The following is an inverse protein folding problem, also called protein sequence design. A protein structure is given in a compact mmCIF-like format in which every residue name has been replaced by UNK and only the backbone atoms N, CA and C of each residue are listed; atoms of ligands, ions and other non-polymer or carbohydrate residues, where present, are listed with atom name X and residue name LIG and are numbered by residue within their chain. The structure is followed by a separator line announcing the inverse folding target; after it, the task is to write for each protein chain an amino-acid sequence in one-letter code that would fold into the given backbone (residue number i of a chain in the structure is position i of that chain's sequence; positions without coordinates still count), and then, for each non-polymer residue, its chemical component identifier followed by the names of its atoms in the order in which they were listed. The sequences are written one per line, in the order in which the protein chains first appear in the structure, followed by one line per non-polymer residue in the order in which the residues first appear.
data_IF_439045876399
#
_entry.id   IF_439045876399
#
_cell.length_a   1.000
_cell.length_b   1.000
_cell.length_c   1.000
_cell.angle_alpha   90.00
_cell.angle_beta   90.00
_cell.angle_gamma   90.00
#
_symmetry.space_group_name_H-M   'P 1'
#
loop_
_entity.id
_entity.type
_entity.pdbx_description
1 polymer ?
#
# COMPACT_ATOMS: atom_id res chain seq x y z
N UNK A 1 -12.95 19.53 33.01
CA UNK A 1 -12.68 19.92 32.11
C UNK A 1 -12.37 18.71 30.73
N UNK A 2 -13.14 18.65 29.82
CA UNK A 2 -12.40 17.82 28.87
C UNK A 2 -11.24 18.74 28.59
N UNK A 3 -10.29 17.52 27.91
CA UNK A 3 -8.86 18.16 27.29
C UNK A 3 -8.90 18.31 26.11
N UNK A 4 -8.15 18.95 25.73
CA UNK A 4 -8.56 19.39 23.98
C UNK A 4 -7.82 17.93 23.21
N UNK A 5 -7.30 17.01 23.58
CA UNK A 5 -7.42 15.34 22.95
C UNK A 5 -8.74 15.29 23.21
N UNK A 6 -9.31 15.23 23.75
CA UNK A 6 -10.95 14.51 23.76
C UNK A 6 -12.21 15.35 23.07
N UNK A 7 -12.10 16.67 23.02
CA UNK A 7 -12.43 17.16 22.06
C UNK A 7 -12.37 17.12 20.40
N UNK A 8 -10.81 16.99 20.21
CA UNK A 8 -9.96 16.67 18.87
C UNK A 8 -10.99 15.20 18.40
N UNK A 9 -11.10 14.19 19.00
CA UNK A 9 -10.81 12.63 19.07
C UNK A 9 -12.50 12.49 18.43
N UNK A 10 -13.77 12.92 19.56
CA UNK A 10 -14.95 13.05 19.29
C UNK A 10 -15.29 14.33 18.00
N UNK A 11 -15.10 15.07 18.01
CA UNK A 11 -14.86 16.23 16.33
C UNK A 11 -14.79 14.89 15.40
N UNK A 12 -13.73 13.98 15.46
CA UNK A 12 -13.77 13.28 14.32
C UNK A 12 -14.01 11.91 14.69
N UNK A 13 -15.75 11.39 15.40
CA UNK A 13 -16.17 10.27 15.05
C UNK A 13 -15.84 10.03 16.90
N UNK A 14 -15.02 9.89 17.53
CA UNK A 14 -14.90 9.22 18.03
C UNK A 14 -14.26 8.00 18.59
N UNK A 15 -13.40 7.48 19.48
CA UNK A 15 -13.19 5.86 19.46
C UNK A 15 -14.00 5.06 19.65
N UNK A 16 -14.89 4.89 20.08
CA UNK A 16 -16.13 3.87 20.01
C UNK A 16 -16.43 3.73 18.72
N UNK A 17 -16.56 4.42 17.36
CA UNK A 17 -16.78 4.23 16.21
C UNK A 17 -15.41 3.74 15.81
N UNK A 18 -14.39 4.12 15.63
CA UNK A 18 -12.78 3.93 15.50
C UNK A 18 -12.65 2.56 15.80
N UNK A 19 -12.73 1.54 17.05
CA UNK A 19 -12.64 0.49 17.35
C UNK A 19 -13.54 -0.40 16.32
N UNK A 20 -14.74 -0.03 15.70
CA UNK A 20 -15.72 -0.82 14.72
C UNK A 20 -14.91 -1.58 13.48
N UNK A 21 -13.76 -0.36 13.10
CA UNK A 21 -13.08 -0.65 11.58
C UNK A 21 -12.06 -0.92 11.98
N UNK A 22 -11.51 -2.24 10.93
CA UNK A 22 -10.49 -3.30 10.91
C UNK A 22 -9.80 -2.24 9.49
N UNK A 23 -9.91 -1.75 8.59
CA UNK A 23 -9.61 -1.58 7.25
C UNK A 23 -10.26 -0.14 6.43
N UNK A 24 -9.77 0.48 5.53
CA UNK A 24 -10.37 1.25 4.59
C UNK A 24 -10.19 0.84 3.87
N UNK A 25 -10.60 1.32 2.56
CA UNK A 25 -10.83 0.80 0.91
C UNK A 25 -11.19 2.40 0.22
N UNK A 26 -10.15 2.41 -1.07
CA UNK A 26 -10.39 3.67 -2.02
C UNK A 26 -10.12 2.83 -3.18
N UNK A 27 -11.06 3.76 -4.36
CA UNK A 27 -10.35 3.21 -5.40
C UNK A 27 -9.59 4.63 -5.92
N UNK A 28 -8.60 3.97 -6.30
CA UNK A 28 -7.11 4.86 -6.41
C UNK A 28 -7.42 4.93 -8.60
N UNK A 29 -6.70 6.11 -9.54
CA UNK A 29 -6.73 6.52 -10.05
C UNK A 29 -5.63 7.17 -10.15
N UNK A 30 -4.34 6.75 -11.00
CA UNK A 30 -3.02 7.71 -10.60
C UNK A 30 -1.95 7.87 -11.77
N UNK A 31 -1.44 8.70 -11.77
CA UNK A 31 -0.46 9.03 -12.94
C UNK A 31 0.97 9.81 -12.57
N UNK A 32 1.34 10.38 -13.64
CA UNK A 32 2.92 10.69 -13.30
C UNK A 32 4.09 10.69 -13.68
N UNK A 33 4.71 11.06 -13.77
CA UNK A 33 5.94 10.48 -14.99
C UNK A 33 7.19 9.78 -13.84
N UNK A 34 6.64 9.70 -12.44
CA UNK A 34 7.41 8.55 -11.86
C UNK A 34 6.95 7.43 -11.99
N UNK A 35 6.20 6.92 -12.82
CA UNK A 35 5.48 5.80 -12.85
C UNK A 35 6.30 5.33 -13.93
N UNK A 36 6.78 5.92 -15.18
CA UNK A 36 6.78 5.73 -16.62
C UNK A 36 8.63 5.43 -16.26
N UNK A 37 9.01 6.75 -15.34
CA UNK A 37 10.33 6.60 -15.28
C UNK A 37 10.87 5.53 -14.52
N UNK A 38 9.75 4.83 -13.19
CA UNK A 38 10.27 3.33 -12.88
C UNK A 38 10.14 2.31 -13.40
N UNK A 39 9.68 1.84 -14.58
CA UNK A 39 9.08 1.39 -16.19
C UNK A 39 8.27 0.53 -15.13
N UNK A 40 7.06 1.47 -14.78
CA UNK A 40 5.94 0.73 -14.11
C UNK A 40 4.75 1.95 -14.45
N UNK A 41 4.46 2.04 -15.85
CA UNK A 41 3.68 2.97 -16.15
C UNK A 41 2.09 2.39 -16.01
N UNK A 42 2.11 1.59 -16.26
CA UNK A 42 0.17 0.97 -16.22
C UNK A 42 -0.02 0.06 -14.72
N UNK A 43 0.43 -0.26 -14.17
CA UNK A 43 0.48 -1.73 -13.00
C UNK A 43 -0.36 -1.18 -12.29
N UNK A 44 -0.18 0.01 -11.60
CA UNK A 44 -1.31 0.74 -10.76
C UNK A 44 -1.66 2.27 -11.11
N UNK A 45 -1.87 2.09 -12.72
CA UNK A 45 -3.18 3.12 -13.03
C UNK A 45 -4.54 3.44 -12.57
N UNK A 46 -5.05 1.81 -12.43
CA UNK A 46 -6.12 1.88 -11.82
C UNK A 46 -6.38 0.83 -10.79
N UNK A 47 -6.57 0.72 -9.41
CA UNK A 47 -6.66 0.07 -8.60
C UNK A 47 -7.49 0.25 -7.66
N UNK A 48 -8.06 -0.54 -6.31
CA UNK A 48 -8.29 -0.20 -5.01
C UNK A 48 -7.03 -0.25 -4.94
N UNK A 49 -6.96 0.47 -3.38
CA UNK A 49 -6.17 0.21 -2.21
C UNK A 49 -6.97 -0.22 -1.06
N UNK A 50 -6.38 -0.55 -0.22
CA UNK A 50 -6.71 -1.18 0.77
C UNK A 50 -5.76 -1.27 1.58
N UNK A 51 -6.03 -0.88 3.37
CA UNK A 51 -5.00 -0.29 3.97
C UNK A 51 -5.54 -0.69 5.76
N UNK A 52 -5.10 -1.38 6.49
CA UNK A 52 -5.24 -1.32 7.94
C UNK A 52 -5.22 -0.38 8.92
N UNK A 53 -6.02 -0.14 9.87
CA UNK A 53 -6.35 0.53 10.04
C UNK A 53 -5.96 0.40 12.23
N UNK A 54 -5.37 -1.36 12.32
CA UNK A 54 -4.92 -1.26 13.29
C UNK A 54 -3.61 -2.09 13.22
N UNK A 55 -3.29 -2.27 12.12
CA UNK A 55 -1.83 -3.11 11.97
C UNK A 55 -1.55 -2.52 10.09
N UNK A 56 -0.24 -2.08 10.70
CA UNK A 56 0.72 -1.64 9.48
C UNK A 56 0.59 -2.51 8.52
N UNK A 57 -0.57 -2.42 7.32
CA UNK A 57 -0.55 -3.13 5.71
C UNK A 57 -1.55 -2.59 5.02
N UNK A 58 -0.48 -2.82 3.98
CA UNK A 58 -1.81 -2.02 2.37
C UNK A 58 -1.85 -3.15 1.35
N UNK A 59 -2.42 -3.18 0.39
CA UNK A 59 -2.97 -4.16 -0.46
C UNK A 59 -3.14 -3.12 -1.99
N UNK A 60 -3.07 -3.73 -2.65
CA UNK A 60 -3.43 -3.07 -4.39
C UNK A 60 -3.99 -4.16 -4.95
N UNK A 61 -5.44 -4.21 -5.75
CA UNK A 61 -5.85 -5.06 -6.76
C UNK A 61 -6.61 -4.65 -7.33
N UNK A 62 -6.69 -4.73 -8.98
CA UNK A 62 -5.54 -5.49 -9.61
C UNK A 62 -4.52 -4.81 -9.45
N UNK A 63 -3.00 -5.36 -9.03
CA UNK A 63 -1.77 -5.12 -9.45
C UNK A 63 -1.06 -5.55 -10.60
N UNK A 64 -1.30 -4.77 -11.87
CA UNK A 64 -0.87 -4.95 -13.38
C UNK A 64 -1.85 -6.28 -14.02
N UNK A 65 -1.79 -7.26 -13.67
CA UNK A 65 -2.12 -8.22 -14.61
C UNK A 65 -3.58 -8.61 -13.81
N UNK A 66 -4.84 -9.20 -14.11
CA UNK A 66 -5.96 -9.75 -13.61
C UNK A 66 -5.39 -10.60 -12.42
N UNK A 67 -6.14 -10.51 -11.29
CA UNK A 67 -6.54 -11.72 -10.38
C UNK A 67 -4.78 -11.66 -9.57
N UNK A 68 -3.97 -10.61 -9.74
CA UNK A 68 -2.99 -10.56 -8.77
C UNK A 68 -3.27 -9.11 -7.79
N UNK A 69 -2.77 -9.27 -6.21
CA UNK A 69 -2.67 -8.28 -5.21
C UNK A 69 -1.28 -8.00 -4.54
N UNK A 70 -0.95 -6.56 -4.46
CA UNK A 70 -0.19 -6.37 -3.35
C UNK A 70 -0.26 -6.58 -1.85
N UNK A 71 0.41 -7.18 -1.20
CA UNK A 71 0.56 -7.45 0.19
C UNK A 71 1.90 -6.71 0.91
N UNK A 72 2.02 -5.17 1.18
CA UNK A 72 2.78 -4.91 1.79
C UNK A 72 2.55 -4.94 3.81
N UNK A 73 3.90 -5.03 4.26
CA UNK A 73 3.90 -5.18 5.44
C UNK A 73 5.30 -4.79 6.03
N UNK A 74 5.58 -4.31 6.86
CA UNK A 74 6.98 -3.35 7.08
C UNK A 74 8.30 -4.31 6.58
N UNK A 75 8.36 -5.72 6.92
CA UNK A 75 9.64 -6.61 6.80
C UNK A 75 9.30 -7.27 5.47
N UNK A 76 7.99 -7.01 4.78
CA UNK A 76 8.06 -8.24 3.49
C UNK A 76 6.83 -7.17 2.91
N UNK A 77 6.75 -7.26 1.49
CA UNK A 77 5.89 -7.42 0.73
C UNK A 77 6.16 -8.32 -0.33
N UNK A 78 4.80 -8.72 -0.81
CA UNK A 78 4.59 -9.69 -1.80
C UNK A 78 3.39 -9.66 -2.62
N UNK A 79 3.81 -10.26 -3.98
CA UNK A 79 2.67 -10.53 -4.95
C UNK A 79 1.90 -11.73 -4.51
N UNK A 80 0.50 -11.48 -4.49
CA UNK A 80 -0.37 -12.57 -4.11
C UNK A 80 -1.29 -12.82 -5.46
N UNK A 81 -1.96 -14.38 -5.30
CA UNK A 81 -2.92 -14.46 -6.15
C UNK A 81 -4.63 -14.36 -5.55
N UNK A 82 -5.37 -13.93 -5.96
CA UNK A 82 -6.80 -13.95 -5.43
C UNK A 82 -6.96 -14.88 -4.08
N UNK A 83 -6.11 -16.03 -4.65
CA UNK A 83 -6.79 -17.27 -3.22
C UNK A 83 -5.41 -16.94 -1.99
N UNK A 84 -4.83 -16.05 -2.10
CA UNK A 84 -3.77 -16.05 -0.91
C UNK A 84 -2.39 -17.09 -1.46
N UNK A 85 -2.36 -17.46 -2.63
CA UNK A 85 -1.02 -18.51 -2.88
C UNK A 85 -0.15 -17.00 -3.04
N UNK A 86 0.81 -16.87 -2.99
CA UNK A 86 2.31 -16.13 -1.98
C UNK A 86 2.56 -16.38 -4.03
N UNK A 87 2.38 -15.71 -4.95
CA UNK A 87 3.45 -15.71 -6.55
C UNK A 87 5.19 -15.76 -6.12
N UNK A 88 5.17 -14.17 -5.33
CA UNK A 88 7.01 -14.06 -5.25
C UNK A 88 6.54 -13.25 -3.97
N UNK A 89 8.09 -12.77 -3.14
CA UNK A 89 7.85 -12.13 -1.92
C UNK A 89 9.50 -11.59 -2.74
N UNK A 90 9.54 -10.46 -1.56
CA UNK A 90 10.49 -9.94 -1.09
C UNK A 90 10.65 -9.25 0.30
N UNK A 91 11.96 -10.50 1.36
CA UNK A 91 11.73 -9.66 3.01
C UNK A 91 12.84 -8.24 2.35
N UNK A 92 12.87 -8.09 3.70
CA UNK A 92 13.45 -6.54 3.81
C UNK A 92 13.36 -5.69 2.30
N UNK A 93 12.32 -5.21 2.06
CA UNK A 93 12.20 -4.51 1.07
C UNK A 93 12.82 -3.18 0.78
N UNK A 94 12.87 -2.40 1.59
CA UNK A 94 13.80 -0.87 1.93
C UNK A 94 15.08 -1.08 1.70
N UNK A 95 15.67 -2.46 2.42
CA UNK A 95 17.37 -2.55 1.69
C UNK A 95 17.47 -3.09 0.16
N UNK A 96 16.52 -3.15 -0.70
CA UNK A 96 16.65 -4.00 -1.59
C UNK A 96 16.55 -2.28 -2.99
N UNK A 97 16.70 -1.08 -2.47
CA UNK A 97 16.81 0.25 -3.11
C UNK A 97 17.68 0.23 -2.73
N UNK A 98 19.12 -0.17 -1.84
CA UNK A 98 20.52 0.16 -1.72
C UNK A 98 21.37 0.58 -3.00
N UNK A 99 21.53 1.70 -3.28
CA UNK A 99 22.41 1.92 -4.35
C UNK A 99 21.37 2.40 -5.70
N UNK A 100 20.11 2.39 -5.31
CA UNK A 100 19.29 2.91 -6.33
C UNK A 100 19.32 4.95 -7.04
N UNK A 101 19.26 4.70 -8.36
CA UNK A 101 19.23 6.61 -8.75
C UNK A 101 18.27 7.22 -9.20
N UNK A 102 18.03 8.11 -9.00
CA UNK A 102 16.26 8.25 -9.90
C UNK A 102 16.38 7.93 -11.18
N UNK A 103 17.22 7.37 -11.53
CA UNK A 103 17.19 5.95 -13.14
C UNK A 103 16.60 4.71 -13.19
N UNK A 104 16.96 4.27 -12.15
CA UNK A 104 17.03 2.86 -11.39
C UNK A 104 15.81 2.29 -11.69
N UNK A 105 15.06 0.95 -12.47
CA UNK A 105 13.91 1.41 -12.86
C UNK A 105 13.49 0.29 -11.60
N UNK A 106 12.34 -0.52 -11.16
CA UNK A 106 11.51 -0.96 -9.89
C UNK A 106 11.26 -2.07 -10.42
N UNK A 107 11.44 -3.37 -9.28
CA UNK A 107 10.52 -4.43 -9.62
C UNK A 107 9.47 -4.26 -9.80
N UNK A 108 8.14 -5.02 -9.96
CA UNK A 108 7.01 -5.27 -9.25
C UNK A 108 6.77 -5.01 -7.42
N UNK A 109 7.51 -5.96 -6.90
CA UNK A 109 7.97 -6.25 -5.78
C UNK A 109 8.35 -5.19 -5.12
N UNK A 110 9.40 -4.29 -5.53
CA UNK A 110 9.59 -2.68 -5.48
C UNK A 110 8.41 -1.79 -5.52
N UNK A 111 7.73 -1.89 -6.66
CA UNK A 111 6.70 -0.79 -7.14
C UNK A 111 5.70 -1.16 -5.33
N UNK A 112 5.28 -2.39 -5.66
CA UNK A 112 4.41 -2.81 -4.35
C UNK A 112 5.13 -2.23 -3.15
N UNK A 113 6.19 -2.01 -2.58
CA UNK A 113 6.26 -1.64 -1.34
C UNK A 113 6.57 -0.08 -1.52
N UNK A 114 7.08 0.70 -2.36
CA UNK A 114 6.62 1.53 -2.77
C UNK A 114 5.20 2.36 -2.57
N UNK A 115 3.88 1.81 -3.21
CA UNK A 115 3.25 2.03 -3.27
C UNK A 115 2.25 1.98 -2.00
N UNK A 116 3.01 0.74 -1.04
CA UNK A 116 2.07 0.05 -0.18
C UNK A 116 2.45 0.66 1.24
N UNK A 117 3.74 1.33 1.50
CA UNK A 117 4.56 1.85 2.43
C UNK A 117 4.14 3.59 2.15
N UNK A 118 3.80 4.00 1.42
CA UNK A 118 3.11 5.33 1.04
C UNK A 118 1.31 5.55 1.59
N UNK A 119 0.78 4.22 2.02
CA UNK A 119 -0.46 4.42 2.46
C UNK A 119 -0.50 4.71 3.90
#
# INVERSE_FOLDING_TARGET
MKQLKDIAIEAHGGLDRWRQFEQVSADLVQGGVLWSLKGQAVTLERTKVTAGLKREWASHAPFGADNRRSRFEPSRVALEADDGTVLEELLEPRASFAGHELQTPWTELQLAYFAGCAM
#
